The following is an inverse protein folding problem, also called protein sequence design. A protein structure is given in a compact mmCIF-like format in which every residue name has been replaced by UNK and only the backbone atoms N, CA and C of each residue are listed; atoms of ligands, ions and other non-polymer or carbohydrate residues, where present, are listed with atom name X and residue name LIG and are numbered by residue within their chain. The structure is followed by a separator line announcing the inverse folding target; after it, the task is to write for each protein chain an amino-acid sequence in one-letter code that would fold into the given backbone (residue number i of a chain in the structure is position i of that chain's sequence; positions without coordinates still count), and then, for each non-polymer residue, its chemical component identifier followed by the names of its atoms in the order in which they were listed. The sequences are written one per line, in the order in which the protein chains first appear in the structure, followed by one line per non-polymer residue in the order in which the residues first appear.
data_IF_623346490400
#
_entry.id   IF_623346490400
#
_cell.length_a   1.000
_cell.length_b   1.000
_cell.length_c   1.000
_cell.angle_alpha   90.00
_cell.angle_beta   90.00
_cell.angle_gamma   90.00
#
_symmetry.space_group_name_H-M   'P 1'
#
loop_
_entity.id
_entity.type
_entity.pdbx_description
1 polymer ?
#
# COMPACT_ATOMS: atom_id res chain seq x y z
N UNK A 1 13.99 -29.17 4.24
CA UNK A 1 12.55 -29.64 3.58
C UNK A 1 12.11 -28.10 3.43
N UNK A 2 11.77 -27.63 2.09
CA UNK A 2 11.50 -26.45 1.88
C UNK A 2 9.52 -26.94 1.66
N UNK A 3 8.96 -26.31 2.67
CA UNK A 3 7.83 -26.61 2.94
C UNK A 3 7.20 -25.85 2.31
N UNK A 4 6.83 -26.40 0.89
CA UNK A 4 6.05 -25.71 -0.25
C UNK A 4 4.24 -25.47 0.05
N UNK A 5 4.17 -24.18 0.92
CA UNK A 5 2.97 -23.53 1.25
C UNK A 5 2.06 -22.96 -0.06
N UNK A 6 1.27 -23.78 -0.29
CA UNK A 6 0.34 -23.12 -1.05
C UNK A 6 -1.10 -22.38 -0.51
N UNK A 7 -1.06 -21.10 -0.58
CA UNK A 7 -2.14 -20.60 0.08
C UNK A 7 -3.61 -20.83 -0.40
N UNK A 8 -4.51 -21.65 0.02
CA UNK A 8 -5.72 -21.41 -0.15
C UNK A 8 -6.54 -19.94 -0.57
N UNK A 9 -6.79 -19.65 -1.79
CA UNK A 9 -7.15 -18.31 -1.99
C UNK A 9 -8.80 -17.81 -1.59
N UNK A 10 -8.96 -17.68 -0.25
CA UNK A 10 -10.28 -17.80 0.10
C UNK A 10 -10.82 -17.70 1.55
N UNK A 11 -10.04 -19.02 2.20
CA UNK A 11 -10.11 -19.37 3.47
C UNK A 11 -9.54 -18.22 4.57
N UNK A 12 -8.84 -17.33 4.00
CA UNK A 12 -8.70 -16.06 5.05
C UNK A 12 -9.28 -15.16 5.42
N UNK A 13 -10.58 -15.25 3.90
CA UNK A 13 -11.33 -13.44 4.14
C UNK A 13 -12.32 -13.72 4.92
N UNK A 14 -12.70 -15.20 5.21
CA UNK A 14 -14.16 -15.34 6.61
C UNK A 14 -13.23 -15.09 8.02
N UNK A 15 -12.07 -15.24 7.85
CA UNK A 15 -11.20 -15.11 9.05
C UNK A 15 -11.02 -13.44 9.75
N UNK A 16 -11.12 -13.09 8.41
CA UNK A 16 -10.17 -11.27 8.50
C UNK A 16 -11.42 -10.50 8.99
N UNK A 17 -12.73 -11.16 8.52
CA UNK A 17 -13.92 -10.93 8.83
C UNK A 17 -14.80 -10.86 9.99
N UNK A 18 -14.22 -12.47 10.78
CA UNK A 18 -14.73 -12.63 12.12
C UNK A 18 -13.34 -11.52 13.10
N UNK A 19 -12.26 -12.02 12.82
CA UNK A 19 -11.30 -10.88 13.41
C UNK A 19 -12.06 -9.07 13.89
N UNK A 20 -12.31 -9.09 12.99
CA UNK A 20 -12.98 -7.69 12.99
C UNK A 20 -14.24 -6.96 13.47
N UNK A 21 -14.96 -8.31 13.42
CA UNK A 21 -16.17 -8.51 14.35
C UNK A 21 -15.91 -8.41 15.81
N UNK A 22 -14.98 -8.97 15.95
CA UNK A 22 -14.27 -9.58 17.33
C UNK A 22 -13.79 -8.15 18.04
N UNK A 23 -13.16 -6.97 17.41
CA UNK A 23 -12.98 -6.02 18.11
C UNK A 23 -11.34 -5.86 17.55
N UNK A 24 -10.73 -7.37 16.69
CA UNK A 24 -9.32 -7.09 16.73
C UNK A 24 -9.00 -6.39 15.07
N UNK A 25 -10.26 -5.30 14.66
CA UNK A 25 -9.77 -3.60 13.61
C UNK A 25 -8.25 -3.40 13.92
N UNK A 26 -7.83 -2.64 15.05
CA UNK A 26 -6.77 -2.22 15.30
C UNK A 26 -5.55 -3.00 14.59
N UNK A 27 -5.63 -4.11 15.39
CA UNK A 27 -4.42 -5.13 14.81
C UNK A 27 -4.11 -5.58 13.19
N UNK A 28 -5.48 -6.14 12.73
CA UNK A 28 -5.57 -6.26 11.82
C UNK A 28 -5.41 -4.55 10.95
N UNK A 29 -5.48 -3.58 11.04
CA UNK A 29 -4.66 -2.45 10.36
C UNK A 29 -3.27 -2.64 10.52
N UNK A 30 -2.82 -3.09 12.08
CA UNK A 30 -1.61 -2.90 12.06
C UNK A 30 -0.40 -3.63 11.17
N UNK A 31 -0.99 -4.92 10.65
CA UNK A 31 -0.63 -5.79 9.92
C UNK A 31 -0.58 -6.11 8.73
N UNK A 32 -1.91 -4.83 7.85
CA UNK A 32 -1.83 -4.64 7.05
C UNK A 32 -0.73 -3.35 6.40
N UNK A 33 -0.33 -2.40 7.73
CA UNK A 33 0.55 -1.03 7.60
C UNK A 33 2.33 -2.04 7.31
N UNK A 34 2.17 -3.27 8.28
CA UNK A 34 3.53 -3.81 8.53
C UNK A 34 3.88 -4.84 7.09
N UNK A 35 2.52 -4.68 6.71
CA UNK A 35 2.82 -5.49 5.05
C UNK A 35 3.18 -4.74 3.94
N UNK A 36 2.42 -3.87 4.19
CA UNK A 36 3.08 -2.71 3.01
C UNK A 36 3.96 -1.92 3.04
N UNK A 37 5.13 -1.71 4.11
CA UNK A 37 5.84 -1.12 4.70
C UNK A 37 6.80 -1.98 3.82
N UNK A 38 7.26 -3.25 4.55
CA UNK A 38 8.15 -4.49 3.81
C UNK A 38 8.17 -4.55 2.49
N UNK A 39 6.84 -4.48 1.71
CA UNK A 39 7.00 -4.41 0.31
C UNK A 39 7.39 -3.15 -0.58
N UNK A 40 7.40 -1.75 0.04
CA UNK A 40 7.95 -0.75 -0.10
C UNK A 40 9.56 -1.09 -0.12
N UNK A 41 9.86 -1.01 0.95
CA UNK A 41 10.94 -1.43 1.44
C UNK A 41 11.92 -2.38 0.93
N UNK A 42 11.28 -3.47 0.36
CA UNK A 42 12.19 -4.51 -0.27
C UNK A 42 12.05 -4.12 -1.95
N UNK A 43 10.94 -2.93 -2.83
CA UNK A 43 11.21 -2.46 -3.56
C UNK A 43 12.48 -1.67 -3.82
N UNK A 44 12.58 -0.88 -2.84
CA UNK A 44 13.38 0.52 -2.89
C UNK A 44 14.98 -0.38 -2.95
N UNK A 45 15.22 -1.13 -1.74
CA UNK A 45 16.44 -1.92 -1.49
C UNK A 45 16.73 -2.69 -2.53
N UNK A 46 15.85 -3.50 -3.68
CA UNK A 46 16.47 -4.47 -4.09
C UNK A 46 16.70 -5.91 -3.36
N UNK A 47 16.88 -5.56 -1.84
CA UNK A 47 17.15 -6.60 -1.66
C UNK A 47 16.26 -7.38 -0.25
N UNK A 48 15.72 -8.59 -0.06
CA UNK A 48 14.73 -9.12 0.78
C UNK A 48 15.34 -10.33 1.98
N UNK A 49 15.37 -9.35 3.17
CA UNK A 49 15.86 -10.07 4.39
C UNK A 49 14.31 -10.31 5.33
N UNK A 50 14.24 -10.98 6.36
CA UNK A 50 13.45 -11.81 7.06
C UNK A 50 13.06 -10.81 7.83
N UNK A 51 12.15 -9.91 8.28
CA UNK A 51 11.39 -8.55 9.23
C UNK A 51 10.54 -9.15 10.21
N UNK A 52 11.10 -8.94 11.84
CA UNK A 52 10.11 -9.11 13.00
C UNK A 52 9.16 -8.43 12.75
N UNK A 53 8.07 -8.70 13.24
CA UNK A 53 6.82 -8.07 13.81
C UNK A 53 7.10 -7.77 14.98
N UNK A 54 6.82 -6.86 15.19
CA UNK A 54 7.29 -6.40 16.48
C UNK A 54 5.85 -5.44 16.82
N UNK A 55 4.99 -6.23 17.88
CA UNK A 55 3.87 -5.35 18.40
C UNK A 55 4.15 -3.97 19.49
N UNK A 56 4.24 -2.96 19.12
CA UNK A 56 4.50 -2.02 20.09
C UNK A 56 3.09 -1.43 20.82
N UNK A 57 2.40 -1.80 20.88
CA UNK A 57 1.03 -1.62 22.06
C UNK A 57 0.77 -2.11 22.32
N UNK A 58 -0.15 -2.65 23.56
CA UNK A 58 -0.84 -3.31 24.56
C UNK A 58 -1.80 -4.51 23.20
N UNK A 59 -2.84 -3.93 22.92
CA UNK A 59 -3.78 -4.16 21.81
C UNK A 59 -3.18 -5.16 20.52
N UNK A 60 -2.00 -5.02 20.39
CA UNK A 60 -1.40 -5.83 19.17
C UNK A 60 -0.38 -7.07 19.90
N UNK A 61 -0.01 -6.45 20.94
CA UNK A 61 0.42 -7.77 21.62
C UNK A 61 -0.37 -8.62 22.14
N UNK A 62 -1.43 -8.17 22.68
CA UNK A 62 -2.94 -9.31 23.12
C UNK A 62 -3.38 -9.68 21.86
N UNK A 63 -3.33 -9.42 20.67
CA UNK A 63 -3.61 -10.17 19.45
C UNK A 63 -2.83 -10.99 18.65
N UNK A 64 -1.46 -10.55 19.25
CA UNK A 64 -0.07 -11.76 19.00
C UNK A 64 -0.64 -13.04 19.99
N UNK A 65 -1.32 -12.76 20.60
CA UNK A 65 -1.73 -14.30 21.91
C UNK A 65 -2.84 -14.70 21.18
N UNK A 66 -3.88 -13.84 20.77
CA UNK A 66 -4.61 -14.93 19.83
C UNK A 66 -4.87 -15.66 19.03
N UNK A 67 -5.22 -17.11 19.08
CA UNK A 67 -4.72 -17.94 18.42
C UNK A 67 -5.44 -18.21 17.01
N UNK A 68 -7.07 -17.41 17.13
CA UNK A 68 -7.33 -16.94 15.68
C UNK A 68 -6.67 -16.13 14.41
N UNK A 69 -5.92 -14.93 15.36
CA UNK A 69 -4.94 -13.70 14.61
C UNK A 69 -3.93 -14.75 14.39
N UNK A 70 -3.19 -15.67 15.21
CA UNK A 70 -1.82 -16.11 14.92
C UNK A 70 -2.20 -16.83 13.39
N UNK A 71 -3.54 -17.78 13.64
CA UNK A 71 -3.56 -18.94 12.49
C UNK A 71 -3.63 -17.90 11.15
N UNK A 72 -5.05 -16.67 11.00
CA UNK A 72 -4.46 -15.52 10.09
C UNK A 72 -3.03 -15.22 9.29
N UNK A 73 -1.93 -14.83 10.85
CA UNK A 73 -0.44 -15.24 10.27
C UNK A 73 0.10 -15.97 9.69
N UNK A 74 -0.18 -17.22 9.94
CA UNK A 74 0.38 -18.56 9.03
C UNK A 74 -0.09 -18.49 7.54
N UNK A 75 -1.50 -18.21 7.68
CA UNK A 75 -2.22 -18.25 6.11
C UNK A 75 -1.84 -17.21 5.35
N UNK A 76 -1.64 -16.41 5.93
CA UNK A 76 -0.68 -15.14 4.73
C UNK A 76 0.71 -15.44 4.85
N UNK A 77 1.56 -16.85 5.30
CA UNK A 77 2.93 -16.82 5.02
C UNK A 77 3.65 -16.23 6.34
N UNK A 78 3.51 -16.07 7.26
CA UNK A 78 4.56 -15.39 8.14
C UNK A 78 4.70 -16.62 9.33
N UNK A 79 6.07 -16.01 9.61
CA UNK A 79 6.45 -17.60 10.33
C UNK A 79 6.31 -17.26 12.02
N UNK A 80 5.99 -17.87 12.58
CA UNK A 80 6.09 -18.00 14.36
C UNK A 80 7.50 -18.06 14.47
N UNK A 81 8.15 -17.75 15.74
CA UNK A 81 9.40 -17.62 16.57
C UNK A 81 9.67 -19.27 16.53
N UNK A 82 11.44 -19.47 15.81
CA UNK A 82 11.68 -20.97 15.63
C UNK A 82 11.64 -21.42 17.04
N UNK A 83 12.03 -21.05 18.33
CA UNK A 83 12.50 -21.46 19.48
C UNK A 83 12.20 -20.48 20.65
N UNK A 84 12.44 -20.69 21.69
CA UNK A 84 12.42 -19.92 23.17
C UNK A 84 13.60 -19.00 22.78
N UNK A 85 14.45 -18.95 22.04
CA UNK A 85 15.12 -18.14 21.63
C UNK A 85 14.73 -16.54 20.80
N UNK A 86 13.80 -16.93 19.80
CA UNK A 86 12.84 -16.05 19.48
C UNK A 86 11.83 -15.53 19.83
N UNK A 87 11.70 -14.22 19.81
CA UNK A 87 10.48 -13.57 20.45
C UNK A 87 9.45 -13.15 19.43
N UNK A 88 9.98 -13.17 18.35
CA UNK A 88 8.91 -12.59 17.40
C UNK A 88 8.44 -12.89 16.11
N UNK A 89 7.21 -13.09 15.34
CA UNK A 89 6.87 -13.49 14.30
C UNK A 89 7.58 -12.74 13.27
N UNK A 90 7.86 -13.22 11.86
CA UNK A 90 8.27 -13.12 11.18
C UNK A 90 8.33 -12.77 9.01
N UNK A 91 8.35 -12.04 8.88
CA UNK A 91 7.93 -12.37 7.67
C UNK A 91 9.10 -12.41 6.57
N UNK A 92 8.98 -13.29 5.84
CA UNK A 92 9.83 -14.04 5.40
C UNK A 92 10.60 -13.52 4.10
N UNK A 93 11.60 -13.42 3.97
CA UNK A 93 12.58 -12.67 2.76
C UNK A 93 12.32 -13.32 1.77
N UNK A 94 11.13 -14.59 1.27
CA UNK A 94 10.93 -15.30 0.06
C UNK A 94 9.35 -14.84 -0.29
N UNK A 95 8.42 -13.98 1.10
CA UNK A 95 7.73 -13.43 0.01
C UNK A 95 7.38 -12.27 -0.65
N UNK A 96 7.52 -12.18 -1.66
CA UNK A 96 7.80 -11.09 -2.88
C UNK A 96 7.03 -9.73 -3.16
N UNK A 97 7.56 -8.71 -2.68
CA UNK A 97 6.53 -7.57 -2.38
C UNK A 97 5.10 -7.69 -3.09
N UNK A 98 5.15 -8.37 -4.42
CA UNK A 98 3.20 -8.73 -4.98
C UNK A 98 2.50 -9.25 -4.14
N UNK A 99 3.11 -10.27 -3.18
CA UNK A 99 2.56 -10.94 -2.73
C UNK A 99 1.95 -10.19 -0.92
N UNK A 100 3.03 -9.78 -0.87
CA UNK A 100 2.90 -9.03 0.59
C UNK A 100 1.75 -8.02 -0.04
N UNK A 101 1.53 -6.88 -1.09
CA UNK A 101 0.71 -5.90 -0.84
C UNK A 101 -0.79 -7.16 -1.48
N UNK A 102 -0.74 -8.29 -1.84
CA UNK A 102 -2.05 -9.00 -1.89
C UNK A 102 -2.68 -9.34 -0.95
N UNK A 103 -1.73 -9.82 -0.08
CA UNK A 103 -1.94 -9.85 1.70
C UNK A 103 -2.34 -8.96 2.51
N UNK A 104 -1.84 -7.51 2.15
CA UNK A 104 -2.49 -6.49 2.80
C UNK A 104 -3.40 -6.15 2.31
N UNK A 105 -4.04 -6.06 1.24
CA UNK A 105 -5.76 -5.56 0.64
C UNK A 105 -6.04 -6.80 1.00
N UNK A 106 -6.40 -8.14 0.97
CA UNK A 106 -6.67 -9.08 1.61
C UNK A 106 -7.16 -8.98 2.95
N UNK A 107 -6.64 -7.83 4.04
CA UNK A 107 -7.05 -7.53 4.88
C UNK A 107 -8.11 -6.24 5.15
N UNK A 108 -7.69 -5.61 4.33
CA UNK A 108 -8.34 -4.14 3.81
C UNK A 108 -9.42 -3.94 3.45
N UNK A 109 -10.27 -5.32 2.82
CA UNK A 109 -11.63 -5.25 2.18
C UNK A 109 -12.76 -5.44 3.22
N UNK A 110 -12.45 -5.36 3.84
CA UNK A 110 -13.21 -5.65 5.35
C UNK A 110 -13.24 -4.59 6.87
N UNK A 111 -12.60 -3.57 6.36
CA UNK A 111 -12.91 -2.48 7.64
C UNK A 111 -13.87 -2.13 7.15
N UNK A 112 -15.10 -1.45 8.26
CA UNK A 112 -15.99 -0.27 7.50
C UNK A 112 -15.15 0.35 6.77
N UNK A 113 -16.14 0.40 5.25
CA UNK A 113 -15.80 1.15 4.18
C UNK A 113 -16.80 2.43 5.07
N UNK A 114 -15.56 3.74 5.18
CA UNK A 114 -16.83 4.82 5.79
C UNK A 114 -16.40 5.47 4.41
N UNK A 115 -17.78 5.57 4.12
CA UNK A 115 -18.00 6.58 2.71
C UNK A 115 -17.13 7.74 2.97
N UNK A 116 -16.77 8.65 1.93
CA UNK A 116 -16.03 9.89 2.63
C UNK A 116 -17.29 10.51 2.16
N UNK A 117 -18.00 10.93 3.33
CA UNK A 117 -19.24 11.77 3.13
C UNK A 117 -20.06 12.15 4.66
N UNK A 118 -18.93 12.95 4.78
CA UNK A 118 -19.37 13.34 5.97
C UNK A 118 -17.91 14.26 6.28
N UNK A 119 -17.96 15.34 5.39
CA UNK A 119 -17.13 16.29 5.64
C UNK A 119 -17.93 17.42 5.61
N UNK A 120 -18.39 18.43 6.81
CA UNK A 120 -19.11 18.93 6.84
C UNK A 120 -18.73 20.27 6.06
N UNK A 121 -19.93 21.18 5.16
CA UNK A 121 -19.18 22.33 4.53
C UNK A 121 -19.08 23.13 5.18
N UNK A 122 -18.01 24.05 4.39
CA UNK A 122 -17.50 24.72 5.32
C UNK A 122 -18.26 26.15 5.37
N UNK A 123 -18.11 26.61 6.31
CA UNK A 123 -19.79 27.73 6.71
C UNK A 123 -19.65 28.28 5.48
N UNK A 124 -20.96 28.50 4.99
CA UNK A 124 -21.38 29.75 3.96
C UNK A 124 -21.03 30.88 4.99
N UNK A 125 -20.41 31.84 3.72
CA UNK A 125 -19.88 32.84 4.25
C UNK A 125 -21.56 33.99 4.22
N UNK A 126 -21.71 34.70 5.21
CA UNK A 126 -23.08 35.55 5.23
C UNK A 126 -22.80 36.25 3.93
N UNK A 127 -23.93 36.15 3.43
CA UNK A 127 -24.53 36.46 1.94
C UNK A 127 -24.92 38.35 2.76
N UNK A 128 -24.40 39.04 2.97
CA UNK A 128 -24.90 40.89 2.92
C UNK A 128 -25.46 40.64 1.89
N UNK A 129 -26.88 41.09 2.46
CA UNK A 129 -28.14 41.43 1.69
C UNK A 129 -27.69 43.00 1.38
N UNK A 130 -27.31 43.35 -0.05
CA UNK A 130 -27.19 44.75 -1.02
C UNK A 130 -28.19 44.85 -2.20
N UNK A 131 -29.39 45.60 -1.80
CA UNK A 131 -30.03 45.66 -2.85
C UNK A 131 -29.75 46.53 -4.35
N UNK A 132 -29.99 46.37 -5.22
CA UNK A 132 -29.51 47.63 -6.47
C UNK A 132 -28.92 46.63 -7.63
N UNK A 133 -30.04 46.82 -8.48
CA UNK A 133 -29.98 47.11 -9.77
C UNK A 133 -28.74 46.11 -10.78
N UNK A 134 -29.06 45.22 -11.81
CA UNK A 134 -28.48 45.39 -13.43
C UNK A 134 -27.56 45.79 -13.63
N UNK A 135 -26.88 44.75 -13.98
CA UNK A 135 -26.17 44.90 -15.44
C UNK A 135 -25.42 43.71 -15.70
N UNK A 136 -26.16 42.82 -16.57
CA UNK A 136 -25.46 41.49 -16.73
C UNK A 136 -24.34 41.94 -17.03
N UNK A 137 -23.57 40.81 -17.16
CA UNK A 137 -22.77 40.02 -19.03
C UNK A 137 -22.85 38.25 -18.72
N UNK A 138 -22.89 37.99 -19.97
CA UNK A 138 -23.20 36.98 -20.24
C UNK A 138 -22.33 35.86 -20.18
N UNK A 139 -22.51 34.40 -20.08
CA UNK A 139 -22.28 33.44 -20.27
C UNK A 139 -21.12 32.86 -21.60
N UNK A 140 -19.76 33.09 -21.55
CA UNK A 140 -19.09 33.14 -22.24
C UNK A 140 -18.00 31.56 -22.19
N UNK A 141 -19.04 30.49 -23.05
CA UNK A 141 -17.89 29.39 -23.50
C UNK A 141 -17.11 30.10 -24.59
N UNK A 142 -15.91 29.53 -24.79
CA UNK A 142 -15.52 29.19 -26.32
C UNK A 142 -15.27 28.02 -26.45
N UNK A 143 -15.72 27.72 -27.83
CA UNK A 143 -15.27 26.45 -28.32
C UNK A 143 -14.60 26.37 -30.19
N UNK A 144 -13.67 25.17 -29.88
CA UNK A 144 -12.98 24.99 -31.09
C UNK A 144 -12.33 26.13 -32.17
N UNK A 145 -11.28 25.62 -32.35
CA UNK A 145 -10.36 25.60 -33.62
C UNK A 145 -8.83 25.48 -33.87
N UNK A 146 -8.32 24.40 -34.08
CA UNK A 146 -7.85 24.10 -35.78
C UNK A 146 -6.34 24.38 -35.17
N UNK A 147 -5.79 24.42 -35.78
CA UNK A 147 -4.70 24.80 -37.05
C UNK A 147 -2.93 23.83 -36.67
N UNK A 148 -2.61 22.86 -37.50
CA UNK A 148 -1.10 22.93 -38.27
C UNK A 148 0.05 22.04 -37.32
N UNK A 149 0.66 21.20 -37.72
CA UNK A 149 1.91 20.34 -37.63
C UNK A 149 3.22 20.56 -38.23
N UNK A 150 4.00 20.00 -37.88
CA UNK A 150 5.66 20.59 -37.54
C UNK A 150 6.82 21.24 -38.29
N UNK A 151 7.81 21.31 -38.10
CA UNK A 151 8.94 20.44 -37.64
C UNK A 151 9.81 20.55 -36.92
N UNK A 152 10.35 19.29 -36.28
CA UNK A 152 12.57 19.46 -36.15
C UNK A 152 12.79 20.32 -35.71
N UNK A 153 13.29 19.80 -34.30
CA UNK A 153 14.84 20.54 -34.73
C UNK A 153 15.84 19.38 -32.35
N UNK A 154 15.78 18.32 -32.81
CA UNK A 154 16.54 17.48 -32.19
C UNK A 154 18.64 17.28 -32.29
N UNK A 155 19.26 18.33 -31.00
CA UNK A 155 20.46 18.08 -31.99
C UNK A 155 21.05 16.91 -31.33
N UNK A 156 21.08 15.70 -32.17
CA UNK A 156 22.49 14.74 -31.83
C UNK A 156 23.52 15.14 -31.64
N UNK A 157 24.32 14.81 -31.37
CA UNK A 157 24.98 13.38 -30.56
C UNK A 157 26.60 14.63 -30.14
N UNK A 158 27.10 13.91 -28.82
CA UNK A 158 28.28 13.22 -29.08
C UNK A 158 28.88 11.68 -28.20
N UNK A 159 29.25 11.04 -29.56
CA UNK A 159 30.17 10.10 -28.67
C UNK A 159 31.16 9.78 -28.02
N UNK A 160 30.79 8.34 -27.05
CA UNK A 160 32.24 7.61 -25.98
C UNK A 160 32.88 7.07 -27.00
N UNK A 161 34.44 8.03 -26.90
CA UNK A 161 35.35 6.99 -27.78
C UNK A 161 35.62 5.55 -27.29
N UNK A 162 35.55 4.40 -27.90
CA UNK A 162 36.27 3.29 -27.30
C UNK A 162 37.69 3.24 -27.59
N UNK A 163 38.33 3.20 -26.37
CA UNK A 163 39.60 2.56 -26.04
C UNK A 163 39.82 1.19 -25.94
N UNK A 164 40.57 0.79 -27.19
CA UNK A 164 40.88 -0.42 -27.79
C UNK A 164 42.45 0.13 -26.67
N UNK A 165 43.11 -1.48 -26.61
CA UNK A 165 44.44 -1.39 -26.15
C UNK A 165 44.46 -2.41 -24.78
N UNK A 166 45.20 -3.69 -24.37
CA UNK A 166 45.89 -4.86 -25.59
C UNK A 166 46.30 -5.54 -24.80
N UNK A 167 45.69 -7.01 -25.81
CA UNK A 167 46.32 -8.45 -25.77
C UNK A 167 48.01 -8.14 -25.45
N UNK A 168 48.73 -8.90 -24.50
CA UNK A 168 50.16 -9.43 -24.47
C UNK A 168 50.10 -10.43 -23.72
N UNK A 169 51.05 -11.61 -24.17
CA UNK A 169 51.76 -12.58 -24.17
C UNK A 169 51.78 -13.20 -22.32
#
# INVERSE_FOLDING_TARGET
VEEHWVPEEGAGQDLVQRLHQEGLAGPLRWLENCLRRVAGDREEDGVSHPVPLVPLTEENEDAMEDQRFRTLLRQLGLRPPASEQESFWRIPAALTPQRLRRAAASIAHHGPSGSPQDLPEPPRCPQDLAPGEGRGWRCGTPRCGAGSEPPSLCPSAEPLPAGLGSDSE
#
